data_IF_287347276308
#
_entry.id   IF_287347276308
#
_cell.length_a   1.000
_cell.length_b   1.000
_cell.length_c   1.000
_cell.angle_alpha   90.00
_cell.angle_beta   90.00
_cell.angle_gamma   90.00
#
_symmetry.space_group_name_H-M   'P 1'
#
loop_
_entity.id
_entity.type
_entity.pdbx_description
1 polymer ?
#
# COMPACT_ATOMS: atom_id res chain seq x y z
N UNK A 1 -5.69 -5.53 -21.35
CA UNK A 1 -6.29 -4.03 -21.04
C UNK A 1 -7.93 -4.08 -20.75
N UNK A 2 -8.46 -3.54 -19.56
CA UNK A 2 -9.76 -3.21 -19.76
C UNK A 2 -10.17 -1.75 -20.24
N UNK A 3 -10.60 -1.85 -21.39
CA UNK A 3 -11.23 -0.28 -22.28
C UNK A 3 -12.91 -0.08 -21.54
N UNK A 4 -12.96 1.22 -21.11
CA UNK A 4 -14.01 1.54 -20.92
C UNK A 4 -14.61 2.79 -21.94
N UNK A 5 -15.85 3.16 -22.28
CA UNK A 5 -16.76 3.53 -23.16
C UNK A 5 -17.76 4.70 -21.84
N UNK A 6 -17.39 5.93 -22.06
CA UNK A 6 -18.83 6.91 -22.50
C UNK A 6 -19.72 6.29 -22.69
N UNK A 7 -20.83 6.33 -22.34
CA UNK A 7 -22.00 5.84 -22.68
C UNK A 7 -22.76 7.13 -22.92
N UNK A 8 -22.19 7.93 -22.22
CA UNK A 8 -23.10 9.71 -22.15
C UNK A 8 -23.38 9.86 -23.55
N UNK A 9 -22.75 9.89 -24.20
CA UNK A 9 -22.97 10.63 -26.07
C UNK A 9 -24.07 9.49 -27.07
N UNK A 10 -23.98 10.24 -27.84
CA UNK A 10 -24.60 9.47 -29.05
C UNK A 10 -24.10 8.39 -29.90
N UNK A 11 -22.96 8.32 -29.28
CA UNK A 11 -21.97 6.96 -29.50
C UNK A 11 -20.62 6.70 -28.76
N UNK A 12 -20.82 4.91 -28.63
CA UNK A 12 -20.09 5.21 -27.06
C UNK A 12 -18.72 5.38 -27.89
N UNK A 13 -17.68 5.94 -27.00
CA UNK A 13 -16.53 6.58 -27.38
C UNK A 13 -15.43 5.98 -25.90
N UNK A 14 -14.34 6.01 -26.37
CA UNK A 14 -13.14 5.74 -25.12
C UNK A 14 -13.21 6.65 -24.23
N UNK A 15 -13.33 6.10 -23.58
CA UNK A 15 -13.60 6.94 -21.92
C UNK A 15 -11.84 7.98 -22.09
N UNK A 16 -11.77 9.13 -21.94
CA UNK A 16 -10.67 9.78 -21.73
C UNK A 16 -11.03 10.88 -20.73
N UNK A 17 -10.83 10.87 -19.25
CA UNK A 17 -10.89 12.28 -18.66
C UNK A 17 -10.14 13.23 -18.78
N UNK A 18 -10.40 14.10 -18.35
CA UNK A 18 -9.43 15.21 -18.92
C UNK A 18 -9.08 15.61 -17.46
N UNK A 19 -8.34 16.71 -17.09
CA UNK A 19 -8.11 17.54 -16.11
C UNK A 19 -9.14 18.25 -14.91
N UNK A 20 -9.90 18.92 -16.56
CA UNK A 20 -11.45 19.88 -16.02
C UNK A 20 -12.41 19.45 -15.91
N UNK A 21 -12.59 17.53 -16.48
CA UNK A 21 -14.10 16.90 -16.36
C UNK A 21 -13.68 16.28 -14.65
N UNK A 22 -12.39 16.24 -14.24
CA UNK A 22 -12.05 15.71 -12.70
C UNK A 22 -12.53 16.58 -12.10
N UNK A 23 -12.13 18.10 -12.16
CA UNK A 23 -11.89 18.91 -11.02
C UNK A 23 -13.74 19.31 -11.14
N UNK A 24 -14.74 19.57 -12.25
CA UNK A 24 -15.70 19.74 -12.42
C UNK A 24 -16.45 18.71 -11.78
N UNK A 25 -16.34 17.49 -11.76
CA UNK A 25 -17.11 16.51 -11.08
C UNK A 25 -17.03 15.95 -9.57
N UNK A 26 -15.37 16.67 -9.24
CA UNK A 26 -14.59 16.40 -7.57
C UNK A 26 -15.00 17.32 -7.00
N UNK A 27 -15.17 18.72 -7.36
CA UNK A 27 -15.53 19.90 -6.52
C UNK A 27 -16.78 20.12 -5.75
N UNK A 28 -18.13 19.63 -6.36
CA UNK A 28 -19.11 19.60 -5.44
C UNK A 28 -19.25 18.06 -3.93
N UNK A 29 -18.09 17.21 -4.79
CA UNK A 29 -18.24 16.06 -3.80
C UNK A 29 -17.09 16.55 -2.59
N UNK A 30 -15.96 17.25 -2.80
CA UNK A 30 -14.90 17.66 -2.08
C UNK A 30 -15.34 18.78 -0.99
N UNK A 31 -16.12 19.53 -1.99
CA UNK A 31 -16.74 20.88 -1.36
C UNK A 31 -15.23 22.05 -1.05
N UNK A 32 -14.43 21.62 -1.89
CA UNK A 32 -13.89 22.24 -2.16
C UNK A 32 -13.00 22.43 -3.54
N UNK A 33 -13.02 23.28 -4.08
CA UNK A 33 -12.03 23.83 -5.44
C UNK A 33 -10.53 23.85 -5.16
N UNK A 34 -9.43 23.67 -4.26
CA UNK A 34 -8.51 23.85 -3.53
C UNK A 34 -8.27 22.57 -3.48
N UNK A 35 -7.56 22.00 -5.24
CA UNK A 35 -7.44 20.41 -4.78
C UNK A 35 -5.97 20.59 -5.99
N UNK A 36 -4.89 20.08 -6.01
CA UNK A 36 -3.75 20.10 -6.92
C UNK A 36 -3.93 18.42 -7.25
N UNK A 37 -4.36 18.45 -8.58
CA UNK A 37 -4.32 17.91 -10.31
C UNK A 37 -2.73 17.33 -10.59
N UNK A 38 -2.42 16.13 -10.52
CA UNK A 38 -1.19 15.82 -10.93
C UNK A 38 -1.49 14.59 -12.23
N UNK A 39 -0.79 14.89 -13.20
CA UNK A 39 -0.68 13.10 -13.71
C UNK A 39 0.52 12.58 -13.69
N UNK A 40 0.49 11.34 -13.01
CA UNK A 40 1.60 10.40 -12.84
C UNK A 40 1.67 9.18 -14.03
N UNK A 41 2.59 9.13 -14.31
CA UNK A 41 3.47 8.30 -15.24
C UNK A 41 4.00 6.63 -14.26
N UNK A 42 3.89 7.34 -13.26
CA UNK A 42 4.64 6.26 -12.26
C UNK A 42 3.99 5.81 -11.29
N UNK A 43 4.42 4.36 -10.21
CA UNK A 43 4.20 4.31 -9.06
C UNK A 43 4.21 4.98 -7.89
N UNK A 44 3.67 5.68 -6.98
CA UNK A 44 4.36 6.23 -5.86
C UNK A 44 3.69 5.50 -4.94
N UNK A 45 4.03 5.49 -3.28
CA UNK A 45 3.65 4.86 -2.40
C UNK A 45 2.22 4.43 -1.98
N UNK A 46 1.33 4.78 -2.10
CA UNK A 46 0.28 4.74 -2.03
C UNK A 46 -0.93 3.96 -3.13
N UNK A 47 -0.21 4.37 -4.77
CA UNK A 47 -0.32 3.82 -5.85
C UNK A 47 0.52 3.38 -6.26
N UNK A 48 0.69 1.45 -5.55
CA UNK A 48 1.87 0.87 -6.09
C UNK A 48 1.28 -0.36 -6.52
N UNK A 49 1.44 -0.70 -7.74
CA UNK A 49 1.16 -2.53 -8.26
C UNK A 49 2.64 -2.87 -8.24
N UNK A 50 2.39 -4.42 -7.65
CA UNK A 50 3.69 -5.06 -7.81
C UNK A 50 3.43 -6.52 -8.84
N UNK A 51 2.28 -6.18 -9.47
CA UNK A 51 2.00 -7.50 -10.71
C UNK A 51 1.62 -6.47 -11.50
N UNK A 52 1.74 -5.40 -12.13
CA UNK A 52 1.14 -4.77 -13.28
C UNK A 52 -0.18 -4.77 -13.17
N UNK A 53 -0.93 -4.79 -11.89
CA UNK A 53 -2.22 -4.47 -12.18
C UNK A 53 -3.35 -3.24 -12.02
N UNK A 54 -2.33 -2.52 -11.78
CA UNK A 54 -2.94 -1.12 -11.62
C UNK A 54 -2.51 0.13 -12.85
N UNK A 55 -3.35 0.61 -13.84
CA UNK A 55 -2.50 1.07 -15.31
C UNK A 55 -2.15 2.42 -14.69
N UNK A 56 -1.65 3.00 -15.41
CA UNK A 56 -0.87 4.15 -15.80
C UNK A 56 -1.39 4.76 -17.31
N UNK A 57 -1.73 5.85 -17.30
CA UNK A 57 -1.17 7.20 -16.40
C UNK A 57 -2.59 7.54 -15.42
N UNK A 58 -2.30 8.48 -14.44
CA UNK A 58 -2.95 8.23 -13.68
C UNK A 58 -3.29 9.73 -13.28
N UNK A 59 -4.49 10.23 -12.82
CA UNK A 59 -4.47 11.56 -12.13
C UNK A 59 -4.41 11.43 -10.63
N UNK A 60 -3.23 12.16 -9.82
CA UNK A 60 -3.17 11.92 -8.53
C UNK A 60 -3.86 13.53 -7.82
N UNK A 61 -4.83 13.40 -7.04
CA UNK A 61 -5.65 14.54 -6.44
C UNK A 61 -5.52 14.53 -5.49
N UNK A 62 -4.65 15.85 -5.09
CA UNK A 62 -4.64 15.74 -3.19
C UNK A 62 -5.34 17.22 -3.03
N UNK A 63 -6.65 16.63 -2.57
CA UNK A 63 -7.28 17.67 -1.56
C UNK A 63 -6.87 17.92 -0.10
N UNK A 64 -7.04 19.33 0.12
CA UNK A 64 -6.91 20.52 0.99
C UNK A 64 -7.85 20.37 1.79
N UNK A 65 -8.39 19.17 2.11
CA UNK A 65 -9.54 18.71 2.79
C UNK A 65 -9.02 18.35 5.01
N UNK A 66 -10.01 18.62 5.58
CA UNK A 66 -9.38 18.06 7.07
C UNK A 66 -8.86 16.45 6.94
N UNK A 67 -8.85 15.78 6.52
CA UNK A 67 -8.26 14.28 6.16
C UNK A 67 -7.10 14.57 5.23
N UNK A 68 -6.27 15.77 4.60
CA UNK A 68 -5.74 15.66 3.40
C UNK A 68 -6.21 14.52 2.62
N UNK A 69 -7.09 14.37 2.16
CA UNK A 69 -7.18 13.42 1.43
C UNK A 69 -6.86 13.12 -0.08
N UNK A 70 -6.23 11.87 -0.34
CA UNK A 70 -5.73 11.55 -1.67
C UNK A 70 -6.62 10.73 -2.36
N UNK A 71 -6.76 10.94 -3.69
CA UNK A 71 -7.63 10.26 -4.52
C UNK A 71 -6.69 9.87 -5.94
N UNK A 72 -7.19 8.67 -6.79
CA UNK A 72 -5.86 8.48 -8.05
C UNK A 72 -7.26 7.82 -9.17
N UNK A 73 -7.45 8.86 -9.91
CA UNK A 73 -8.25 7.84 -11.30
C UNK A 73 -8.05 7.76 -12.42
N UNK A 74 -8.12 6.78 -12.81
CA UNK A 74 -7.41 6.26 -14.37
C UNK A 74 -7.92 7.35 -15.48
N UNK A 75 -7.01 7.82 -16.04
CA UNK A 75 -7.17 8.62 -16.87
C UNK A 75 -8.55 8.33 -18.34
N UNK A 76 -8.40 6.22 -18.48
CA UNK A 76 -8.77 5.91 -19.56
C UNK A 76 -10.30 4.70 -18.65
N UNK A 77 -9.88 4.28 -17.74
CA UNK A 77 -10.91 3.56 -17.01
C UNK A 77 -11.99 4.27 -15.95
N UNK A 78 -11.36 5.47 -15.32
CA UNK A 78 -12.09 6.06 -14.32
C UNK A 78 -12.17 5.78 -13.03
N UNK A 79 -11.61 4.30 -13.02
CA UNK A 79 -11.32 3.38 -11.18
C UNK A 79 -10.80 4.81 -10.78
N UNK A 80 -11.43 4.82 -9.65
CA UNK A 80 -11.28 5.48 -8.46
C UNK A 80 -10.31 5.24 -7.36
N UNK A 81 -9.96 5.65 -6.87
CA UNK A 81 -8.99 4.82 -5.28
C UNK A 81 -9.05 5.79 -4.57
N UNK A 82 -9.24 5.77 -3.48
CA UNK A 82 -9.61 6.86 -2.46
C UNK A 82 -8.93 6.61 -1.21
N UNK A 83 -8.22 7.57 -0.40
CA UNK A 83 -6.97 7.34 0.77
C UNK A 83 -7.33 8.24 1.60
N UNK A 84 -8.14 8.18 2.63
CA UNK A 84 -8.19 9.41 3.77
C UNK A 84 -6.57 9.59 4.70
N UNK A 85 -6.50 10.20 5.47
CA UNK A 85 -5.23 9.93 6.71
C UNK A 85 -4.93 8.87 7.08
N UNK A 86 -6.06 7.83 7.67
CA UNK A 86 -6.44 7.30 8.08
C UNK A 86 -5.95 6.09 7.56
N UNK A 87 -6.74 5.65 6.32
CA UNK A 87 -6.28 4.42 4.96
C UNK A 87 -4.56 4.71 5.00
N UNK A 88 -4.04 5.97 4.45
CA UNK A 88 -2.38 6.13 4.78
C UNK A 88 -1.83 5.76 5.48
N UNK A 89 -2.03 5.93 6.63
CA UNK A 89 -0.89 5.15 7.70
C UNK A 89 -1.47 3.74 7.79
N UNK A 90 -2.73 3.06 7.96
CA UNK A 90 -2.70 1.57 7.44
C UNK A 90 -2.31 1.16 6.43
N UNK A 91 -2.37 1.84 5.01
CA UNK A 91 -1.58 1.20 4.20
C UNK A 91 0.18 1.27 4.21
N UNK A 92 0.57 2.18 4.82
CA UNK A 92 1.74 2.25 5.42
C UNK A 92 2.66 1.21 6.39
N UNK A 93 1.95 1.24 7.24
CA UNK A 93 2.32 0.21 8.54
C UNK A 93 2.27 -1.52 8.26
N UNK A 94 0.91 -1.96 7.36
CA UNK A 94 0.60 -2.88 6.72
C UNK A 94 1.44 -3.37 5.54
N UNK A 95 1.21 -2.98 4.76
CA UNK A 95 1.75 -3.60 3.01
C UNK A 95 3.35 -2.85 3.30
N UNK A 96 3.83 -2.20 4.14
CA UNK A 96 5.24 -1.49 3.96
C UNK A 96 6.08 -2.74 4.58
N UNK A 97 5.89 -2.63 6.25
CA UNK A 97 6.25 -3.52 7.14
C UNK A 97 6.46 -5.15 6.65
N UNK A 98 5.15 -5.26 5.83
CA UNK A 98 4.96 -7.23 5.48
C UNK A 98 5.41 -7.44 4.36
N UNK A 99 5.28 -6.58 3.42
CA UNK A 99 5.54 -6.99 1.96
C UNK A 99 6.83 -6.17 1.10
N UNK A 100 6.88 -5.16 1.98
CA UNK A 100 7.79 -3.72 1.24
C UNK A 100 7.25 -3.39 0.18
N UNK A 101 6.06 -2.52 0.11
CA UNK A 101 5.05 -2.16 -0.73
C UNK A 101 5.15 -1.21 -0.83
N UNK A 102 6.35 -0.48 -1.59
CA UNK A 102 6.79 1.15 -1.69
C UNK A 102 6.77 1.44 -3.56
N UNK A 103 6.87 2.43 -3.24
CA UNK A 103 6.89 2.59 -5.12
C UNK A 103 8.10 2.25 -5.60
N UNK A 104 9.75 2.12 -4.94
CA UNK A 104 10.66 2.02 -5.18
C UNK A 104 11.26 0.39 -5.19
N UNK A 105 10.53 -0.05 -4.23
CA UNK A 105 10.20 -1.42 -4.39
C UNK A 105 9.24 -2.40 -6.22
N UNK A 106 8.52 -1.60 -5.96
CA UNK A 106 7.48 -1.76 -7.49
C UNK A 106 8.43 -1.44 -8.89
N UNK A 107 9.54 -0.88 -8.74
CA UNK A 107 10.40 -0.43 -9.99
C UNK A 107 11.67 -1.51 -10.11
N UNK A 108 11.81 -2.32 -8.72
CA UNK A 108 13.21 -3.17 -8.29
C UNK A 108 12.29 -4.32 -7.51
N UNK A 109 11.69 -5.09 -8.37
CA UNK A 109 11.34 -6.65 -7.98
C UNK A 109 12.20 -7.55 -7.17
N UNK A 110 13.60 -7.30 -7.68
CA UNK A 110 14.53 -8.70 -7.64
C UNK A 110 15.35 -7.72 -6.24
N UNK A 111 15.54 -6.87 -5.75
CA UNK A 111 16.10 -6.27 -4.58
C UNK A 111 14.17 -6.16 -3.85
N UNK A 112 13.73 -6.20 -4.26
CA UNK A 112 12.36 -6.77 -3.42
C UNK A 112 12.77 -8.11 -2.39
N UNK A 113 12.74 -8.94 -3.30
CA UNK A 113 12.79 -10.40 -3.32
C UNK A 113 14.22 -10.57 -2.05
N UNK A 114 15.30 -10.11 -2.50
CA UNK A 114 16.50 -10.02 -2.06
C UNK A 114 16.52 -9.72 -0.25
N UNK A 115 15.51 -8.24 -0.16
CA UNK A 115 15.79 -7.40 1.11
C UNK A 115 14.59 -8.85 1.91
N UNK A 116 13.28 -9.20 1.34
CA UNK A 116 12.78 -9.66 2.25
C UNK A 116 12.88 -11.29 2.53
N UNK A 117 14.07 -12.05 1.63
CA UNK A 117 14.76 -13.27 1.84
C UNK A 117 15.66 -13.07 3.36
N UNK A 118 16.46 -11.64 3.41
CA UNK A 118 17.60 -11.23 4.06
C UNK A 118 16.18 -11.13 5.96
N UNK A 119 15.08 -10.45 5.50
CA UNK A 119 14.58 -9.94 6.56
C UNK A 119 13.72 -11.62 7.07
N UNK A 120 13.64 -12.56 6.26
CA UNK A 120 12.88 -13.69 6.89
C UNK A 120 13.97 -14.59 7.27
N UNK A 121 15.27 -14.36 6.95
CA UNK A 121 16.34 -15.10 7.63
C UNK A 121 16.69 -15.14 8.67
N UNK A 122 16.81 -13.49 8.64
CA UNK A 122 16.92 -13.01 10.26
C UNK A 122 15.60 -13.23 11.11
N UNK A 123 14.77 -13.04 11.01
CA UNK A 123 13.84 -13.81 11.80
C UNK A 123 13.54 -15.06 12.17
N UNK A 124 14.14 -16.09 11.30
CA UNK A 124 14.06 -17.20 11.75
C UNK A 124 15.39 -17.16 12.88
N UNK A 125 16.78 -16.82 12.35
CA UNK A 125 17.77 -16.74 13.31
C UNK A 125 17.43 -16.52 15.06
N UNK A 126 16.03 -15.30 14.86
CA UNK A 126 15.75 -15.07 16.03
C UNK A 126 14.71 -16.13 16.82
N UNK A 127 14.38 -16.70 15.78
CA UNK A 127 13.37 -17.03 16.43
C UNK A 127 13.90 -18.72 16.92
N UNK A 128 14.66 -19.00 16.63
CA UNK A 128 15.72 -20.37 16.56
C UNK A 128 16.70 -19.81 18.32
N UNK A 129 16.81 -18.80 18.04
CA UNK A 129 17.35 -18.26 19.70
C UNK A 129 16.93 -18.11 20.75
N UNK A 130 15.15 -17.53 20.57
CA UNK A 130 13.85 -17.62 21.55
C UNK A 130 13.96 -19.11 21.78
N UNK A 131 13.82 -20.15 21.15
CA UNK A 131 13.46 -21.56 21.63
C UNK A 131 14.43 -22.27 22.03
N UNK A 132 15.90 -21.72 21.85
CA UNK A 132 17.19 -22.53 22.33
C UNK A 132 17.27 -21.45 24.36
N UNK A 133 16.99 -21.02 24.02
CA UNK A 133 17.26 -19.50 25.60
C UNK A 133 15.46 -20.14 26.83
N UNK A 134 14.51 -20.28 25.98
CA UNK A 134 13.36 -21.12 26.31
C UNK A 134 13.39 -22.14 27.18
N UNK A 135 14.37 -23.23 26.60
CA UNK A 135 14.61 -24.48 26.33
C UNK A 135 15.50 -24.66 27.84
N UNK A 136 16.57 -23.36 27.65
CA UNK A 136 17.39 -23.83 28.95
C UNK A 136 16.72 -23.17 29.92
N UNK A 137 15.77 -22.29 29.98
CA UNK A 137 15.31 -21.60 30.70
C UNK A 137 14.29 -22.96 31.78
N UNK A 138 13.87 -23.04 30.95
CA UNK A 138 12.57 -24.16 31.47
C UNK A 138 13.50 -25.67 31.94
N UNK A 139 14.62 -26.16 31.63
CA UNK A 139 15.57 -27.16 31.72
C UNK A 139 15.77 -26.60 33.69
N UNK A 140 16.24 -25.22 33.61
CA UNK A 140 16.74 -24.22 34.86
C UNK A 140 15.60 -24.60 35.97
N UNK A 141 14.61 -24.34 35.10
CA UNK A 141 13.61 -24.33 36.84
C UNK A 141 12.73 -25.81 37.15
N UNK A 142 12.69 -26.40 36.33
CA UNK A 142 12.76 -27.66 36.45
C UNK A 142 13.75 -27.98 37.40
N UNK A 143 14.95 -28.08 37.28
CA UNK A 143 16.05 -28.81 38.13
C UNK A 143 15.99 -28.35 39.01
N UNK A 144 15.47 -26.78 39.50
CA UNK A 144 15.48 -26.19 40.82
C UNK A 144 14.55 -26.38 41.77
N UNK A 145 13.41 -26.60 40.92
CA UNK A 145 12.37 -27.86 41.37
C UNK A 145 12.25 -29.24 41.94
N UNK A 146 13.06 -29.58 41.44
CA UNK A 146 12.82 -30.95 41.84
C UNK A 146 14.18 -30.89 43.10
N UNK A 147 15.46 -30.32 43.02
CA UNK A 147 15.84 -30.05 44.27
C UNK A 147 15.78 -29.40 45.36
N UNK A 148 14.71 -28.72 45.24
CA UNK A 148 13.23 -28.08 46.27
C UNK A 148 12.58 -29.69 47.11
N UNK A 149 12.06 -30.23 46.90
CA UNK A 149 11.40 -31.84 46.95
C UNK A 149 12.32 -32.75 47.10
N UNK A 150 13.63 -32.69 47.22
CA UNK A 150 14.58 -33.46 48.12
C UNK A 150 15.31 -33.64 48.76
N UNK A 151 14.89 -32.27 49.85
CA UNK A 151 14.81 -32.13 51.13
C UNK A 151 13.88 -31.96 51.98
#
# INVERSE_FOLDING_TARGET
>A
QLESWDALGEAPQPLHLTEEDIKAKLTPVLGTSDMQIELMDHYDNYYVSLNNLYELPIYRISAQDKESSRLYISSTTGETRYYSLNGRVKKWLYPFCHNLRIGFFAEHPTLRIICMLVLVLGGLVVSVSGVVLGFRYLRRVIRRAKSRHSK
#
